data_IF_117909753898
#
_entry.id   IF_117909753898
#
_cell.length_a   1.000
_cell.length_b   1.000
_cell.length_c   1.000
_cell.angle_alpha   90.00
_cell.angle_beta   90.00
_cell.angle_gamma   90.00
#
_symmetry.space_group_name_H-M   'P 1'
#
loop_
_entity.id
_entity.type
_entity.pdbx_description
1 polymer ?
#
# COMPACT_ATOMS: atom_id res chain seq x y z
N UNK A 1 -11.62 8.94 26.70
CA UNK A 1 -11.56 10.43 25.55
C UNK A 1 -12.51 9.08 24.84
N UNK A 2 -13.48 10.17 23.83
CA UNK A 2 -14.89 9.03 23.38
C UNK A 2 -14.47 8.99 22.24
N UNK A 3 -14.70 7.28 21.51
CA UNK A 3 -13.98 6.70 20.53
C UNK A 3 -14.96 7.01 19.35
N UNK A 4 -15.81 7.76 19.59
CA UNK A 4 -16.57 7.58 18.34
C UNK A 4 -16.69 9.07 17.71
N UNK A 5 -15.81 9.87 17.64
CA UNK A 5 -15.37 11.18 16.90
C UNK A 5 -15.63 11.00 15.51
N UNK A 6 -16.13 11.56 14.84
CA UNK A 6 -16.25 11.11 13.30
C UNK A 6 -15.09 11.67 12.66
N UNK A 7 -14.14 10.89 11.70
CA UNK A 7 -13.17 10.78 11.06
C UNK A 7 -13.88 10.54 9.19
N UNK A 8 -12.69 11.00 8.36
CA UNK A 8 -13.52 11.41 6.88
C UNK A 8 -13.48 9.27 6.89
N UNK A 9 -14.51 9.58 5.96
CA UNK A 9 -15.12 7.89 5.35
C UNK A 9 -14.42 7.36 4.84
N UNK A 10 -13.50 7.84 4.32
CA UNK A 10 -12.16 6.53 3.77
C UNK A 10 -11.16 5.90 4.72
N UNK A 11 -10.80 6.91 5.55
CA UNK A 11 -10.38 6.18 6.83
C UNK A 11 -11.02 5.73 7.19
N UNK A 12 -12.07 5.54 7.63
CA UNK A 12 -13.54 5.17 8.47
C UNK A 12 -13.67 3.24 7.51
N UNK A 13 -14.25 3.57 6.46
CA UNK A 13 -14.42 2.49 5.61
C UNK A 13 -13.28 1.61 5.17
N UNK A 14 -11.70 2.24 4.82
CA UNK A 14 -10.91 1.70 4.15
C UNK A 14 -10.49 0.38 5.20
N UNK A 15 -10.32 -0.61 4.26
CA UNK A 15 -9.95 -1.98 4.77
C UNK A 15 -8.57 -2.61 4.16
N UNK A 16 -7.71 -3.76 4.16
CA UNK A 16 -7.12 -4.17 3.66
C UNK A 16 -7.59 -5.85 3.20
N UNK A 17 -8.38 -5.55 1.63
CA UNK A 17 -9.13 -6.75 1.70
C UNK A 17 -8.09 -7.82 1.03
N UNK A 18 -7.98 -9.38 1.16
CA UNK A 18 -7.56 -10.54 0.10
C UNK A 18 -8.19 -10.61 -1.23
N UNK A 19 -9.56 -9.56 -1.29
CA UNK A 19 -10.05 -10.49 -2.63
C UNK A 19 -9.94 -9.15 -3.41
N UNK A 20 -10.22 -9.75 -4.86
CA UNK A 20 -10.27 -8.84 -6.02
C UNK A 20 -10.80 -8.90 -7.25
N UNK A 21 -11.93 -7.98 -7.99
CA UNK A 21 -12.05 -8.39 -9.37
C UNK A 21 -10.95 -8.63 -9.99
N UNK A 22 -10.83 -9.38 -11.38
CA UNK A 22 -10.30 -9.21 -11.95
C UNK A 22 -10.72 -8.36 -13.59
N UNK A 23 -11.21 -7.09 -12.87
CA UNK A 23 -11.57 -5.86 -13.53
C UNK A 23 -10.42 -5.05 -13.43
N UNK A 24 -9.88 -4.27 -14.90
CA UNK A 24 -9.14 -3.44 -14.84
C UNK A 24 -9.68 -1.89 -14.11
N UNK A 25 -8.74 -0.81 -13.81
CA UNK A 25 -8.83 -0.23 -13.41
C UNK A 25 -9.07 1.38 -14.56
N UNK A 26 -10.09 1.83 -14.80
CA UNK A 26 -9.92 3.36 -15.50
C UNK A 26 -8.81 3.94 -15.31
N UNK A 27 -8.31 4.39 -16.32
CA UNK A 27 -7.02 5.72 -16.36
C UNK A 27 -7.20 6.84 -15.46
N UNK A 28 -8.61 7.31 -15.09
CA UNK A 28 -8.91 8.05 -14.79
C UNK A 28 -8.41 8.32 -12.98
N UNK A 29 -9.02 7.18 -12.65
CA UNK A 29 -8.53 6.37 -11.26
C UNK A 29 -7.21 6.12 -11.08
N UNK A 30 -6.45 5.63 -11.99
CA UNK A 30 -5.33 5.47 -12.27
C UNK A 30 -4.28 7.19 -11.79
N UNK A 31 -4.91 7.83 -13.02
CA UNK A 31 -3.96 9.34 -12.84
C UNK A 31 -4.66 10.13 -11.35
N UNK A 32 -5.79 9.67 -10.87
CA UNK A 32 -6.35 9.90 -9.87
C UNK A 32 -5.34 9.39 -8.24
N UNK A 33 -4.75 7.79 -8.42
CA UNK A 33 -4.20 7.66 -7.78
C UNK A 33 -2.43 7.88 -7.57
N UNK A 34 -2.36 8.53 -8.35
CA UNK A 34 -0.74 9.10 -9.05
C UNK A 34 -0.52 10.58 -8.31
N UNK A 35 -1.91 11.16 -8.82
CA UNK A 35 -2.04 12.56 -7.93
C UNK A 35 -1.79 12.74 -6.55
N UNK A 36 -2.40 11.53 -5.89
CA UNK A 36 -2.77 11.78 -4.40
C UNK A 36 -1.19 10.82 -3.54
N UNK A 37 -0.90 10.24 -4.35
CA UNK A 37 0.55 9.57 -4.21
C UNK A 37 1.87 10.93 -4.48
N UNK A 38 1.77 11.95 -5.55
CA UNK A 38 2.37 13.07 -5.53
C UNK A 38 2.35 13.75 -4.50
N UNK A 39 1.13 14.36 -4.48
CA UNK A 39 0.68 15.48 -2.93
C UNK A 39 1.31 15.26 -1.96
N UNK A 40 1.55 13.90 -1.63
CA UNK A 40 2.19 13.51 -0.09
C UNK A 40 3.15 14.38 0.37
N UNK A 41 3.29 15.32 1.50
CA UNK A 41 4.49 15.69 2.31
C UNK A 41 5.49 14.80 1.89
N UNK A 42 6.99 15.49 2.14
CA UNK A 42 7.97 14.68 2.46
C UNK A 42 8.93 15.73 2.85
N UNK A 43 9.90 15.17 3.93
CA UNK A 43 10.92 15.63 4.49
C UNK A 43 11.87 16.38 3.61
N UNK A 44 11.70 18.22 3.64
CA UNK A 44 12.21 18.33 2.96
C UNK A 44 12.19 18.70 1.54
N UNK A 45 10.78 18.59 1.01
CA UNK A 45 9.95 17.91 0.03
C UNK A 45 10.67 17.23 -1.04
N UNK A 46 11.55 16.32 -0.64
CA UNK A 46 12.50 15.26 -1.13
C UNK A 46 11.81 14.36 -2.48
N UNK A 47 10.72 14.18 -1.93
CA UNK A 47 10.17 13.35 -2.83
C UNK A 47 10.27 12.10 -3.62
N UNK A 48 11.22 10.95 -2.13
CA UNK A 48 11.98 9.99 -2.44
C UNK A 48 11.72 8.92 -2.82
N UNK A 49 9.94 8.90 -3.13
CA UNK A 49 9.38 7.40 -3.16
C UNK A 49 9.27 7.53 -5.01
N UNK A 50 9.40 6.39 -5.30
CA UNK A 50 9.37 5.59 -6.46
C UNK A 50 8.45 4.36 -6.75
N UNK A 51 7.27 4.91 -7.58
CA UNK A 51 6.21 3.59 -7.85
C UNK A 51 6.80 2.46 -9.07
N UNK A 52 6.54 1.48 -8.67
CA UNK A 52 6.76 0.45 -9.97
C UNK A 52 5.13 -0.29 -10.14
N UNK A 53 4.68 0.48 -11.24
CA UNK A 53 2.54 0.07 -11.70
C UNK A 53 3.41 -1.29 -12.35
N UNK A 54 2.87 -2.53 -11.73
CA UNK A 54 3.05 -4.08 -12.37
C UNK A 54 1.54 -4.19 -12.89
N UNK A 55 1.08 -4.17 -14.03
CA UNK A 55 -0.21 -4.34 -14.45
C UNK A 55 0.08 -5.05 -15.71
N UNK A 56 -1.05 -5.66 -16.39
CA UNK A 56 -1.40 -6.68 -17.36
C UNK A 56 -0.51 -8.18 -17.11
N UNK A 57 0.43 -8.02 -18.83
CA UNK A 57 1.19 -9.55 -18.97
C UNK A 57 2.58 -9.33 -17.51
N UNK A 58 2.90 -8.38 -17.11
CA UNK A 58 4.09 -7.97 -16.11
C UNK A 58 3.66 -8.61 -14.83
N UNK A 59 2.23 -9.20 -14.40
CA UNK A 59 2.39 -10.00 -13.27
C UNK A 59 2.75 -10.90 -13.41
N UNK A 60 2.63 -11.64 -14.21
CA UNK A 60 3.30 -12.77 -14.28
C UNK A 60 4.52 -13.07 -13.27
N UNK A 61 5.74 -12.27 -13.43
CA UNK A 61 6.49 -12.30 -12.37
C UNK A 61 6.18 -11.98 -11.30
N UNK A 62 5.17 -11.56 -10.83
CA UNK A 62 4.93 -11.42 -9.08
C UNK A 62 4.75 -13.03 -8.60
N UNK A 63 4.51 -13.84 -9.46
CA UNK A 63 4.61 -15.39 -8.29
C UNK A 63 5.25 -15.70 -7.63
N UNK A 64 6.91 -14.88 -8.45
CA UNK A 64 7.95 -15.62 -7.68
C UNK A 64 8.76 -14.27 -7.05
N UNK A 65 7.75 -13.22 -6.56
CA UNK A 65 8.24 -11.98 -5.76
C UNK A 65 7.44 -12.23 -4.08
N UNK A 66 6.70 -12.35 -4.33
CA UNK A 66 4.99 -12.88 -3.84
C UNK A 66 4.99 -13.25 -2.74
N UNK A 67 5.38 -13.32 -1.02
CA UNK A 67 5.70 -14.49 -0.38
C UNK A 67 4.14 -15.40 -0.74
N UNK A 68 4.67 -16.78 -0.35
CA UNK A 68 3.19 -17.81 -0.34
C UNK A 68 1.94 -17.14 0.53
N UNK A 69 1.91 -16.28 1.48
CA UNK A 69 0.79 -15.88 2.31
C UNK A 69 0.35 -14.71 1.30
N UNK A 70 1.11 -13.95 0.46
CA UNK A 70 0.61 -13.20 -0.27
C UNK A 70 -0.02 -13.22 -2.23
N UNK A 71 0.33 -14.62 -1.83
CA UNK A 71 -0.35 -14.95 -3.47
C UNK A 71 -1.70 -14.75 -4.04
N UNK A 72 -2.78 -14.37 -3.15
CA UNK A 72 -4.21 -14.20 -3.14
C UNK A 72 -3.89 -12.80 -4.32
N UNK A 73 -3.37 -12.14 -3.89
CA UNK A 73 -2.56 -10.70 -4.74
C UNK A 73 -2.78 -10.61 -5.63
N UNK A 74 -2.38 -11.87 -6.56
CA UNK A 74 -2.06 -12.11 -8.01
C UNK A 74 -3.29 -11.77 -8.59
N UNK A 75 -4.76 -11.97 -7.90
CA UNK A 75 -6.13 -11.62 -8.78
C UNK A 75 -5.80 -9.69 -9.10
N UNK A 76 -5.51 -9.32 -8.25
CA UNK A 76 -5.51 -7.87 -8.10
C UNK A 76 -5.14 -6.93 -9.60
N UNK A 77 -5.85 -6.22 -10.60
CA UNK A 77 -5.32 -5.80 -11.87
C UNK A 77 -4.24 -4.62 -11.54
N UNK A 78 -3.70 -4.34 -10.71
CA UNK A 78 -2.60 -3.59 -9.86
C UNK A 78 -2.11 -4.32 -8.97
N UNK A 79 -0.45 -4.40 -9.06
CA UNK A 79 0.29 -4.54 -8.07
C UNK A 79 1.40 -3.23 -8.17
N UNK A 80 1.56 -2.82 -6.97
CA UNK A 80 2.48 -1.52 -6.55
C UNK A 80 3.66 -2.64 -6.01
N UNK A 81 4.98 -2.08 -6.93
CA UNK A 81 6.20 -2.22 -5.62
C UNK A 81 6.75 -0.53 -5.34
N UNK A 82 6.60 -0.14 -4.36
CA UNK A 82 7.40 0.65 -4.04
C UNK A 82 8.44 1.04 -3.38
N UNK A 83 9.64 1.99 -3.70
CA UNK A 83 10.65 2.09 -3.19
C UNK A 83 11.38 3.47 -2.88
N UNK A 84 12.38 3.67 -1.94
CA UNK A 84 12.91 5.03 -1.57
C UNK A 84 13.97 4.86 -2.21
N UNK A 85 14.33 6.31 -2.53
CA UNK A 85 15.46 6.43 -3.11
C UNK A 85 16.38 7.02 -2.09
N UNK A 86 17.52 5.88 -2.01
CA UNK A 86 18.32 6.88 -0.84
C UNK A 86 19.27 7.76 -0.95
N UNK A 87 19.78 7.82 -2.25
CA UNK A 87 20.45 9.03 -1.80
C UNK A 87 20.07 10.47 -2.18
N UNK A 88 18.46 10.34 -2.75
CA UNK A 88 17.91 11.62 -1.90
C UNK A 88 17.72 12.02 -0.76
N UNK A 89 17.01 11.06 0.00
CA UNK A 89 16.06 11.13 1.19
C UNK A 89 16.78 11.93 2.28
N UNK A 90 16.08 12.42 3.02
CA UNK A 90 16.65 13.67 3.96
C UNK A 90 17.01 12.76 5.31
N UNK A 91 18.28 13.08 6.11
CA UNK A 91 19.12 12.37 6.79
C UNK A 91 19.28 13.24 8.42
N UNK A 92 19.11 13.04 9.29
CA UNK A 92 19.87 13.34 10.25
C UNK A 92 20.65 12.64 10.75
N UNK A 93 21.76 13.42 11.75
CA UNK A 93 22.14 12.25 12.41
C UNK A 93 22.01 10.88 13.07
N UNK A 94 20.79 10.85 13.51
CA UNK A 94 20.08 9.56 14.14
C UNK A 94 18.58 9.20 13.39
N UNK A 95 18.67 9.89 12.45
CA UNK A 95 16.98 9.57 11.75
C UNK A 95 17.50 9.51 10.05
N UNK A 96 16.53 8.35 9.66
CA UNK A 96 16.56 8.50 8.06
C UNK A 96 15.21 8.66 7.44
N UNK A 97 14.49 9.40 6.78
CA UNK A 97 13.07 9.96 6.81
C UNK A 97 12.71 9.09 5.60
N UNK A 98 13.14 8.31 4.64
CA UNK A 98 13.02 8.15 3.40
C UNK A 98 11.57 6.82 3.49
N UNK A 99 11.45 5.93 4.83
CA UNK A 99 10.82 5.19 5.00
C UNK A 99 9.22 5.73 5.49
N UNK A 100 9.21 6.73 6.72
CA UNK A 100 8.17 7.96 6.97
C UNK A 100 7.74 8.26 5.43
N UNK A 101 7.97 9.19 4.63
CA UNK A 101 7.76 9.93 3.30
C UNK A 101 6.85 8.72 2.73
N UNK A 102 7.79 7.88 2.49
CA UNK A 102 7.06 7.11 1.40
C UNK A 102 5.57 6.52 2.02
N UNK A 103 5.61 6.18 3.69
CA UNK A 103 4.49 5.97 4.03
C UNK A 103 3.43 7.40 3.85
N UNK A 104 4.06 7.40 3.80
CA UNK A 104 2.98 9.23 3.67
C UNK A 104 2.41 9.58 1.94
N UNK A 105 3.37 9.23 1.17
CA UNK A 105 2.93 9.08 -0.06
C UNK A 105 1.47 7.70 -0.12
N UNK A 106 2.04 6.66 0.10
CA UNK A 106 1.65 5.45 0.20
C UNK A 106 -0.05 5.28 0.42
N UNK A 107 0.03 6.17 1.66
CA UNK A 107 -1.22 6.24 2.32
C UNK A 107 -2.02 7.62 1.78
N UNK A 108 -1.81 8.05 1.77
CA UNK A 108 -2.38 9.32 0.27
C UNK A 108 -2.97 8.43 -0.86
N UNK A 109 -2.14 7.66 -1.34
CA UNK A 109 -2.94 6.69 -2.46
C UNK A 109 -4.03 5.59 -2.13
N UNK A 110 -3.71 5.15 -0.81
CA UNK A 110 -4.79 4.51 -0.71
C UNK A 110 -6.09 4.93 0.11
N UNK A 111 -6.51 6.38 0.43
CA UNK A 111 -6.82 7.00 1.13
C UNK A 111 -7.85 7.27 -0.47
N UNK A 112 -7.20 7.50 -1.23
CA UNK A 112 -8.05 8.10 -2.49
C UNK A 112 -8.70 6.99 -3.34
N UNK A 113 -7.70 5.67 -3.50
CA UNK A 113 -7.96 4.52 -3.61
C UNK A 113 -9.83 4.04 -3.00
N UNK A 114 -9.52 4.58 -1.78
CA UNK A 114 -11.03 4.06 -1.03
C UNK A 114 -12.07 5.35 -1.44
N UNK A 115 -11.71 6.59 -2.21
CA UNK A 115 -12.71 7.23 -2.66
C UNK A 115 -13.01 7.36 -3.99
N UNK A 116 -12.04 6.44 -4.73
CA UNK A 116 -11.92 5.58 -5.63
C UNK A 116 -13.31 5.12 -6.28
N UNK A 117 -13.55 4.01 -5.15
CA UNK A 117 -14.16 2.85 -4.88
C UNK A 117 -13.28 1.60 -4.98
N UNK A 118 -12.01 1.46 -4.96
CA UNK A 118 -11.23 0.78 -4.96
C UNK A 118 -10.79 0.10 -3.63
N UNK A 119 -10.07 -0.60 -3.50
CA UNK A 119 -9.19 -1.28 -2.29
C UNK A 119 -7.83 -1.16 -2.44
N UNK A 120 -6.92 -0.88 -1.33
CA UNK A 120 -5.83 -1.21 -1.79
C UNK A 120 -5.35 -1.99 -0.21
N UNK A 121 -4.58 -3.18 -0.32
CA UNK A 121 -3.70 -3.74 0.29
C UNK A 121 -2.43 -3.97 0.33
N UNK A 122 -2.06 -3.05 1.29
CA UNK A 122 -0.72 -3.18 1.69
C UNK A 122 0.30 -4.45 1.96
N UNK A 123 1.45 -4.98 1.67
CA UNK A 123 2.30 -5.69 2.07
C UNK A 123 3.83 -6.07 1.73
N UNK A 124 3.82 -6.37 3.50
CA UNK A 124 5.39 -6.78 3.58
C UNK A 124 6.49 -7.65 3.19
N UNK A 125 5.32 -9.25 2.46
CA UNK A 125 6.08 -10.17 2.35
C UNK A 125 6.31 -10.27 0.83
N UNK A 126 7.39 -10.38 0.95
CA UNK A 126 7.78 -10.25 -0.82
C UNK A 126 9.34 -10.37 -0.94
N UNK A 127 9.96 -10.94 -2.33
CA UNK A 127 11.22 -11.00 -2.10
C UNK A 127 11.94 -10.17 -2.55
N UNK A 128 12.42 -9.14 -2.19
CA UNK A 128 13.08 -7.80 -2.48
C UNK A 128 14.24 -8.35 -3.78
N UNK A 129 15.13 -8.88 -3.57
CA UNK A 129 16.04 -9.41 -4.23
C UNK A 129 15.18 -9.47 -5.71
N UNK A 130 13.88 -11.00 -5.71
CA UNK A 130 13.49 -11.06 -6.29
C UNK A 130 12.73 -10.50 -7.62
N UNK A 131 12.12 -8.96 -6.34
CA UNK A 131 11.48 -8.07 -7.12
C UNK A 131 13.06 -7.05 -8.02
N UNK A 132 13.90 -6.35 -6.84
CA UNK A 132 14.90 -5.75 -7.71
C UNK A 132 15.33 -6.59 -9.42
N UNK A 133 15.58 -7.31 -9.40
CA UNK A 133 16.03 -8.80 -10.55
C UNK A 133 14.98 -8.23 -12.14
N UNK A 134 13.65 -8.24 -11.36
CA UNK A 134 12.24 -8.50 -12.39
C UNK A 134 12.03 -7.28 -13.06
N UNK A 135 12.79 -6.42 -12.22
CA UNK A 135 11.87 -4.85 -12.47
C UNK A 135 12.91 -3.71 -12.96
N UNK A 136 14.28 -4.26 -12.36
CA UNK A 136 15.00 -3.43 -12.41
C UNK A 136 15.61 -2.29 -12.17
N UNK A 137 15.27 -2.77 -10.29
CA UNK A 137 15.39 -1.70 -9.39
C UNK A 137 16.81 -1.38 -9.46
N UNK A 138 17.25 0.12 -9.15
CA UNK A 138 18.33 0.80 -9.33
C UNK A 138 18.93 0.19 -7.66
N UNK A 139 20.12 0.40 -7.40
CA UNK A 139 20.97 0.21 -6.41
C UNK A 139 21.07 0.94 -5.28
N UNK A 140 20.23 2.31 -5.63
CA UNK A 140 20.24 3.59 -4.89
C UNK A 140 18.86 3.31 -4.43
N UNK A 141 17.76 2.46 -4.93
CA UNK A 141 16.47 2.59 -4.52
C UNK A 141 16.43 1.32 -3.32
N UNK A 142 15.51 1.40 -2.52
CA UNK A 142 15.30 0.46 -1.32
C UNK A 142 14.01 0.13 -1.41
N UNK A 143 13.66 -1.27 -1.87
CA UNK A 143 12.01 -1.60 -1.91
C UNK A 143 11.30 -1.30 -0.07
N UNK A 144 10.44 -0.82 0.14
CA UNK A 144 9.57 -0.76 1.10
C UNK A 144 8.56 -1.59 1.30
N UNK A 145 8.04 -1.42 0.42
CA UNK A 145 6.10 -2.41 0.35
C UNK A 145 6.02 -2.53 -0.63
N UNK A 146 5.13 -3.45 -0.93
CA UNK A 146 4.02 -3.95 -2.34
C UNK A 146 2.46 -3.30 -1.61
N UNK A 147 2.20 -3.33 -2.91
CA UNK A 147 0.58 -3.18 -2.24
C UNK A 147 -0.23 -3.40 -3.69
N UNK A 148 -1.43 -4.10 -3.23
CA UNK A 148 -2.53 -4.75 -4.60
C UNK A 148 -3.62 -3.68 -4.45
N UNK A 149 -3.77 -3.14 -5.56
CA UNK A 149 -5.07 -2.25 -5.93
C UNK A 149 -6.40 -2.69 -7.08
N UNK A 150 -7.53 -2.61 -6.45
CA UNK A 150 -8.49 -3.11 -7.31
C UNK A 150 -9.56 -3.11 -6.83
N UNK A 151 -10.79 -3.90 -7.35
CA UNK A 151 -11.89 -3.24 -6.67
C UNK A 151 -11.96 -4.75 -6.02
N UNK A 152 -13.11 -4.49 -4.74
CA UNK A 152 -13.18 -5.67 -4.04
C UNK A 152 -13.91 -6.81 -4.93
N UNK A 153 -13.54 -8.40 -4.32
CA UNK A 153 -14.45 -9.02 -5.22
C UNK A 153 -15.15 -9.96 -3.87
N UNK A 154 -15.26 -11.29 -4.37
CA UNK A 154 -16.39 -11.74 -3.05
C UNK A 154 -15.45 -12.54 -2.31
N UNK A 155 -15.48 -12.91 -1.10
CA UNK A 155 -14.87 -13.12 0.01
C UNK A 155 -14.69 -15.04 0.09
N UNK A 156 -15.83 -15.52 -1.09
CA UNK A 156 -16.20 -16.64 -1.01
C UNK A 156 -15.25 -17.68 -2.05
N UNK A 157 -14.80 -16.47 -2.96
CA UNK A 157 -13.49 -16.52 -4.02
C UNK A 157 -12.28 -17.16 -3.34
N UNK A 158 -12.26 -17.08 -2.48
CA UNK A 158 -11.34 -16.80 -1.44
C UNK A 158 -10.88 -18.83 -0.74
N UNK A 159 -9.65 -19.27 -0.50
CA UNK A 159 -9.39 -20.12 0.82
C UNK A 159 -9.60 -20.07 1.25
N UNK A 160 -10.66 -21.15 2.43
CA UNK A 160 -11.24 -20.93 3.46
C UNK A 160 -10.50 -20.15 4.71
N UNK A 161 -8.89 -20.88 4.23
CA UNK A 161 -7.86 -19.85 5.37
C UNK A 161 -8.18 -18.58 5.23
N UNK A 162 -7.97 -17.92 3.96
CA UNK A 162 -7.79 -16.86 4.08
C UNK A 162 -9.21 -16.11 4.09
N UNK A 163 -10.57 -16.69 4.29
CA UNK A 163 -11.94 -16.34 4.65
C UNK A 163 -12.01 -15.92 5.66
N UNK A 164 -11.44 -17.15 6.26
CA UNK A 164 -11.32 -16.82 8.38
C UNK A 164 -10.29 -15.58 8.69
N UNK A 165 -8.88 -15.06 7.89
CA UNK A 165 -8.88 -13.96 7.84
C UNK A 165 -9.27 -13.02 7.50
N UNK A 166 -10.05 -12.49 6.67
CA UNK A 166 -11.47 -11.82 6.11
C UNK A 166 -12.35 -11.08 7.13
N UNK A 167 -12.76 -12.21 7.72
CA UNK A 167 -14.10 -12.37 8.39
C UNK A 167 -13.86 -11.59 9.92
N UNK A 168 -12.43 -11.28 10.45
CA UNK A 168 -11.61 -10.75 11.46
C UNK A 168 -12.48 -9.20 11.60
N UNK A 169 -12.61 -8.90 12.97
CA UNK A 169 -13.17 -7.33 13.05
C UNK A 169 -11.58 -6.56 13.20
N UNK A 170 -12.06 -5.42 12.25
CA UNK A 170 -10.88 -4.72 12.76
C UNK A 170 -11.13 -3.85 13.83
N UNK A 171 -9.61 -3.70 14.41
CA UNK A 171 -9.79 -3.51 16.04
C UNK A 171 -8.62 -2.75 15.94
N UNK A 172 -8.87 -2.00 16.84
CA UNK A 172 -7.60 -0.71 16.93
C UNK A 172 -7.85 -0.71 18.49
N UNK A 173 -6.28 0.02 19.25
CA UNK A 173 -6.00 0.00 20.20
C UNK A 173 -6.51 1.09 20.92
N UNK A 174 -7.29 1.22 22.74
CA UNK A 174 -7.72 2.35 23.01
C UNK A 174 -7.31 4.17 22.49
N UNK A 175 -7.58 4.75 22.28
CA UNK A 175 -6.66 6.18 22.64
C UNK A 175 -5.57 6.42 23.08
N UNK A 176 -5.79 6.10 24.92
CA UNK A 176 -4.97 6.55 25.63
C UNK A 176 -3.67 5.68 25.74
N UNK A 177 -3.65 4.24 24.74
CA UNK A 177 -2.59 3.86 24.61
C UNK A 177 -1.64 4.57 23.27
N UNK A 178 -2.45 5.33 22.47
CA UNK A 178 -1.54 5.80 21.53
C UNK A 178 -1.51 7.52 21.32
N UNK A 179 -2.09 8.09 22.52
CA UNK A 179 -1.94 9.54 22.86
C UNK A 179 -1.83 9.65 24.18
N UNK A 180 -0.74 10.51 23.92
CA UNK A 180 -0.20 10.96 25.73
C UNK A 180 -0.27 12.67 25.55
N UNK A 181 -1.10 13.18 26.27
CA UNK A 181 -1.52 14.69 26.64
C UNK A 181 -0.44 15.04 27.54
N UNK A 182 0.41 15.81 27.83
CA UNK A 182 1.56 16.89 28.55
C UNK A 182 0.68 17.91 28.36
N UNK A 183 0.39 18.34 29.32
CA UNK A 183 -0.07 19.83 29.96
C UNK A 183 0.63 20.36 30.81
#
# INVERSE_FOLDING_TARGET
MNTNQPILKELNQRKSVRTFLPREIEPEKLDALWAAAQWAPSSSNKQEWRYYAVMGGARKKLAEILSPGNQWALKAPLILGVTRDASIENKTESREYGMYDVALSVMSLVIEAEHQGLRAHQMAGFNEEAFRRAFGIPANETPVVMAAVGYEGDVKDLDPIVQAKEARPRMRKPLNEVVTIVQ
#
